data_IF_684537152911
#
_entry.id   IF_684537152911
#
_cell.length_a   1.000
_cell.length_b   1.000
_cell.length_c   1.000
_cell.angle_alpha   90.00
_cell.angle_beta   90.00
_cell.angle_gamma   90.00
#
_symmetry.space_group_name_H-M   'P 1'
#
loop_
_entity.id
_entity.type
_entity.pdbx_description
1 polymer ?
#
# COMPACT_ATOMS: atom_id res chain seq x y z
N UNK A 1 -68.91 8.13 -42.16
CA UNK A 1 -68.26 8.66 -41.20
C UNK A 1 -67.54 7.30 -40.73
N UNK A 2 -66.33 7.44 -41.44
CA UNK A 2 -65.24 6.04 -41.22
C UNK A 2 -64.44 6.34 -39.78
N UNK A 3 -64.39 5.26 -38.94
CA UNK A 3 -63.92 5.03 -37.91
C UNK A 3 -62.59 4.15 -38.93
N UNK A 4 -61.41 4.20 -39.06
CA UNK A 4 -60.04 3.99 -39.22
C UNK A 4 -59.18 3.54 -37.87
N UNK A 5 -58.32 2.39 -38.20
CA UNK A 5 -56.43 2.27 -37.81
C UNK A 5 -56.65 1.72 -36.15
N UNK A 6 -55.85 0.97 -35.89
CA UNK A 6 -55.51 -0.39 -35.31
C UNK A 6 -53.84 1.12 -34.79
N UNK A 7 -53.18 0.67 -33.55
CA UNK A 7 -52.13 0.41 -33.15
C UNK A 7 -51.62 -0.15 -31.81
N UNK A 8 -51.05 -1.23 -32.03
CA UNK A 8 -50.47 -2.09 -31.35
C UNK A 8 -49.24 -1.16 -30.39
N UNK A 9 -49.61 -0.77 -29.36
CA UNK A 9 -48.86 -0.51 -28.32
C UNK A 9 -48.04 -1.68 -27.67
N UNK A 10 -46.47 -2.12 -28.66
CA UNK A 10 -45.48 -2.54 -28.06
C UNK A 10 -44.35 -1.96 -26.88
N UNK A 11 -45.00 -1.95 -25.70
CA UNK A 11 -43.79 -1.25 -24.87
C UNK A 11 -42.86 -2.49 -24.82
N UNK A 12 -41.79 -1.91 -25.38
CA UNK A 12 -40.22 -1.99 -25.11
C UNK A 12 -40.09 -1.53 -24.16
N UNK A 13 -39.61 -2.70 -23.06
CA UNK A 13 -39.11 -2.28 -21.60
C UNK A 13 -37.36 -1.59 -21.69
N UNK A 14 -37.02 -0.10 -21.34
CA UNK A 14 -35.84 0.11 -21.60
C UNK A 14 -34.90 -0.75 -20.89
N UNK A 15 -33.95 -1.72 -22.00
CA UNK A 15 -32.67 -2.53 -21.60
C UNK A 15 -31.82 -1.73 -20.78
N UNK A 16 -31.55 -2.27 -19.81
CA UNK A 16 -30.50 -1.89 -18.73
C UNK A 16 -29.69 -1.46 -19.43
N UNK A 17 -29.03 -0.10 -18.60
CA UNK A 17 -27.91 0.54 -19.33
C UNK A 17 -26.65 -0.12 -18.81
N UNK A 18 -25.81 -0.32 -19.55
CA UNK A 18 -24.69 -0.33 -19.24
C UNK A 18 -23.83 0.14 -18.23
N UNK A 19 -22.98 -0.96 -17.03
CA UNK A 19 -21.94 -0.51 -16.22
C UNK A 19 -21.11 1.32 -15.90
N UNK A 20 -21.92 1.89 -15.34
CA UNK A 20 -21.28 2.52 -14.25
C UNK A 20 -20.53 1.78 -13.24
N UNK A 21 -19.46 1.89 -13.67
CA UNK A 21 -17.80 1.75 -13.58
C UNK A 21 -17.73 2.37 -11.74
N UNK A 22 -17.67 1.52 -11.00
CA UNK A 22 -17.94 2.58 -9.84
C UNK A 22 -16.52 2.29 -9.00
N UNK A 23 -15.97 3.11 -8.43
CA UNK A 23 -14.40 3.27 -8.02
C UNK A 23 -13.66 1.40 -7.55
N UNK A 24 -13.27 2.10 -8.71
CA UNK A 24 -11.57 0.66 -8.83
C UNK A 24 -10.40 0.89 -7.14
N UNK A 25 -10.35 0.11 -6.63
CA UNK A 25 -8.97 0.07 -5.35
C UNK A 25 -7.98 -0.42 -6.58
N UNK A 26 -7.19 0.19 -6.38
CA UNK A 26 -5.59 -0.49 -6.14
C UNK A 26 -4.72 -0.26 -5.02
N UNK A 27 -4.02 -1.51 -5.40
CA UNK A 27 -2.92 -1.52 -4.12
C UNK A 27 -1.80 -1.22 -4.83
N UNK A 28 -0.69 -0.72 -4.48
CA UNK A 28 0.51 -0.65 -5.00
C UNK A 28 1.58 -1.30 -3.41
N UNK A 29 2.27 -2.28 -3.65
CA UNK A 29 3.11 -2.61 -2.64
C UNK A 29 4.14 -2.83 -3.08
N UNK A 30 5.12 -2.69 -1.61
CA UNK A 30 6.58 -3.29 -1.75
C UNK A 30 6.77 -4.09 -0.40
N UNK A 31 7.85 -4.79 -0.43
CA UNK A 31 8.52 -5.20 1.09
C UNK A 31 9.98 -5.49 0.67
N UNK A 32 10.55 -6.45 1.87
CA UNK A 32 12.18 -6.58 1.46
C UNK A 32 12.79 -5.61 1.58
N UNK A 33 12.64 -4.13 1.82
CA UNK A 33 13.51 -2.50 1.44
C UNK A 33 15.20 -3.01 2.10
N UNK A 34 15.06 -3.62 3.27
CA UNK A 34 15.77 -3.91 4.20
C UNK A 34 16.81 -2.69 4.55
N UNK A 35 16.38 -1.49 4.78
CA UNK A 35 17.17 -0.55 4.76
C UNK A 35 17.96 0.47 3.27
N UNK A 36 17.39 -0.61 2.63
CA UNK A 36 18.32 0.08 1.46
C UNK A 36 17.31 1.76 0.89
N UNK A 37 17.71 2.76 1.84
CA UNK A 37 17.41 4.05 1.41
C UNK A 37 17.82 4.45 0.44
N UNK A 38 18.66 4.29 -0.17
CA UNK A 38 19.43 5.25 -1.57
C UNK A 38 18.51 4.08 -2.40
N UNK A 39 17.92 3.40 -2.88
CA UNK A 39 16.97 2.82 -4.01
C UNK A 39 15.40 3.83 -3.43
N UNK A 40 14.92 4.27 -2.58
CA UNK A 40 13.60 5.02 -2.19
C UNK A 40 13.39 5.75 -3.32
N UNK A 41 14.21 7.06 -3.51
CA UNK A 41 13.91 7.98 -4.59
C UNK A 41 13.51 7.67 -5.89
N UNK A 42 14.03 6.44 -6.54
CA UNK A 42 14.10 5.82 -7.81
C UNK A 42 12.49 5.16 -7.43
N UNK A 43 12.49 3.94 -6.28
CA UNK A 43 11.30 3.47 -6.52
C UNK A 43 9.91 4.97 -6.21
N UNK A 44 10.00 6.04 -5.77
CA UNK A 44 8.76 7.10 -5.41
C UNK A 44 8.30 7.27 -6.97
N UNK A 45 10.01 7.61 -7.65
CA UNK A 45 9.46 8.06 -9.32
C UNK A 45 8.77 7.14 -10.05
N UNK A 46 8.86 5.54 -10.00
CA UNK A 46 8.24 4.59 -10.02
C UNK A 46 6.83 4.20 -9.78
N UNK A 47 6.60 4.27 -8.47
CA UNK A 47 5.40 4.22 -8.06
C UNK A 47 4.57 5.52 -8.80
N UNK A 48 4.46 7.17 -8.30
CA UNK A 48 4.20 7.95 -9.86
C UNK A 48 3.62 7.48 -11.15
N UNK A 49 4.88 7.16 -11.50
CA UNK A 49 4.34 6.52 -13.34
C UNK A 49 3.51 5.72 -12.95
N UNK A 50 3.30 4.42 -12.32
CA UNK A 50 2.37 3.48 -12.18
C UNK A 50 1.13 4.02 -11.91
N UNK A 51 0.92 4.72 -10.91
CA UNK A 51 -0.20 5.59 -10.29
C UNK A 51 -1.00 5.97 -11.32
N UNK A 52 -0.37 7.05 -12.06
CA UNK A 52 -0.94 7.92 -13.33
C UNK A 52 -1.25 7.40 -14.20
N UNK A 53 -1.00 5.84 -14.50
CA UNK A 53 -1.63 4.99 -15.66
C UNK A 53 -2.82 4.15 -14.82
N UNK A 54 -2.89 4.04 -13.85
CA UNK A 54 -4.26 3.30 -13.36
C UNK A 54 -5.53 4.52 -13.60
N UNK A 55 -6.76 3.65 -13.81
CA UNK A 55 -7.91 3.73 -13.81
C UNK A 55 -8.34 5.02 -12.63
N UNK A 56 -9.11 6.22 -12.97
CA UNK A 56 -9.54 6.68 -12.18
C UNK A 56 -10.20 5.67 -10.52
N UNK A 57 -9.98 5.89 -8.92
CA UNK A 57 -9.99 5.07 -7.78
C UNK A 57 -9.65 5.49 -6.73
N UNK A 58 -9.71 4.49 -5.72
CA UNK A 58 -9.13 4.34 -4.81
C UNK A 58 -8.03 3.76 -4.82
N UNK A 59 -6.37 4.68 -4.19
CA UNK A 59 -5.50 3.94 -4.45
C UNK A 59 -4.81 4.10 -2.89
N UNK A 60 -4.19 2.80 -2.46
CA UNK A 60 -3.50 2.81 -1.01
C UNK A 60 -1.59 1.89 -1.50
N UNK A 61 -1.07 2.44 -1.11
CA UNK A 61 0.34 2.31 -0.86
C UNK A 61 0.70 1.59 0.65
N UNK A 62 0.83 0.25 0.13
CA UNK A 62 1.32 -0.57 1.07
C UNK A 62 2.92 -1.19 1.62
N UNK A 63 3.48 -1.28 2.51
CA UNK A 63 4.58 -2.53 2.84
C UNK A 63 4.29 -3.38 3.79
N UNK A 64 5.06 -4.24 2.94
CA UNK A 64 4.32 -5.93 3.31
C UNK A 64 5.68 -6.41 4.52
N UNK A 65 6.19 -5.11 5.05
CA UNK A 65 7.17 -5.45 6.24
C UNK A 65 9.32 -5.75 5.52
N UNK A 66 9.75 -5.96 6.45
CA UNK A 66 11.31 -5.69 6.05
C UNK A 66 11.58 -4.68 5.65
N UNK A 67 10.94 -3.72 6.25
CA UNK A 67 11.30 -2.30 5.76
C UNK A 67 12.74 -1.93 6.06
N UNK A 68 13.41 -2.50 7.23
CA UNK A 68 14.60 -1.97 8.01
C UNK A 68 15.29 -3.25 8.39
N UNK A 69 16.42 -3.96 8.43
CA UNK A 69 17.08 -4.95 9.00
C UNK A 69 18.02 -4.78 10.04
N UNK A 70 17.73 -5.51 10.85
CA UNK A 70 18.67 -5.02 12.27
C UNK A 70 20.64 -4.62 12.23
N UNK A 71 20.87 -5.54 10.97
CA UNK A 71 22.26 -5.21 10.19
C UNK A 71 22.42 -4.37 9.82
N UNK A 72 21.45 -3.52 9.13
CA UNK A 72 21.99 -1.57 8.73
C UNK A 72 21.91 -1.26 10.20
N UNK A 73 23.02 -0.53 10.08
CA UNK A 73 23.35 0.95 10.71
C UNK A 73 22.25 1.60 11.31
N UNK A 74 21.76 2.46 10.23
CA UNK A 74 20.92 3.25 10.79
C UNK A 74 19.35 2.93 10.78
N UNK A 75 19.33 1.26 10.29
CA UNK A 75 18.34 0.70 11.35
C UNK A 75 18.38 0.20 12.87
N UNK A 76 19.45 -0.22 12.89
CA UNK A 76 20.00 -0.75 13.89
C UNK A 76 20.24 0.22 15.55
N UNK A 77 20.41 1.96 14.93
CA UNK A 77 20.35 2.50 15.97
C UNK A 77 19.26 3.56 16.46
N UNK A 78 18.23 3.48 14.98
CA UNK A 78 16.92 3.98 15.22
C UNK A 78 16.01 3.41 15.69
N UNK A 79 16.15 1.94 15.96
CA UNK A 79 14.95 0.98 16.46
C UNK A 79 14.52 0.47 15.12
N UNK A 80 14.57 0.23 14.31
CA UNK A 80 13.83 -0.01 12.81
C UNK A 80 13.13 1.43 12.16
N UNK A 81 13.24 2.31 12.43
CA UNK A 81 12.27 3.48 12.36
C UNK A 81 12.73 4.38 10.77
N UNK A 82 13.73 4.57 10.75
CA UNK A 82 14.85 5.03 9.66
C UNK A 82 13.53 4.56 8.52
N UNK A 83 13.23 3.49 8.31
CA UNK A 83 12.85 3.49 6.79
C UNK A 83 11.36 3.75 7.15
N UNK A 84 10.92 3.54 7.98
CA UNK A 84 9.39 3.75 7.91
C UNK A 84 9.23 5.61 7.72
N UNK A 85 10.17 6.01 8.33
CA UNK A 85 10.17 7.89 8.34
C UNK A 85 9.65 7.97 6.46
N UNK A 86 10.61 7.58 5.54
CA UNK A 86 10.77 8.04 4.27
C UNK A 86 10.16 7.35 3.84
N UNK A 87 8.95 6.15 4.50
CA UNK A 87 8.03 5.26 3.78
C UNK A 87 6.45 6.47 3.67
N UNK A 88 6.78 7.13 5.09
CA UNK A 88 6.00 7.61 5.09
C UNK A 88 5.68 9.50 4.09
N UNK A 89 6.58 9.55 4.51
CA UNK A 89 7.27 11.14 3.16
C UNK A 89 6.44 10.45 2.18
N UNK A 90 6.94 8.78 1.57
CA UNK A 90 6.34 8.78 0.23
C UNK A 90 4.69 8.33 0.20
N UNK A 91 4.09 8.62 1.51
CA UNK A 91 2.54 8.63 1.43
C UNK A 91 2.25 7.38 1.34
N UNK A 92 3.21 6.54 1.90
CA UNK A 92 2.27 5.04 2.36
C UNK A 92 1.12 5.16 3.26
N UNK A 93 0.09 4.32 3.09
CA UNK A 93 -0.66 4.10 3.85
C UNK A 93 -0.91 3.11 5.68
N UNK A 94 -0.01 2.24 4.77
CA UNK A 94 0.12 1.24 6.03
C UNK A 94 1.98 0.66 5.63
N UNK A 95 2.21 0.03 6.58
CA UNK A 95 3.29 -1.00 6.40
C UNK A 95 3.74 -1.93 7.65
N UNK A 96 3.54 -3.28 7.09
CA UNK A 96 3.82 -4.50 7.99
C UNK A 96 5.21 -4.16 9.12
N UNK A 97 5.05 -4.07 10.40
CA UNK A 97 6.49 -3.74 11.60
C UNK A 97 6.78 -4.66 12.38
N UNK A 98 8.11 -4.66 12.99
CA UNK A 98 8.37 -5.34 13.83
C UNK A 98 9.26 -4.43 14.78
N UNK A 99 8.28 -3.52 15.49
CA UNK A 99 8.78 -2.52 17.01
C UNK A 99 8.93 -2.81 17.59
N UNK A 100 9.45 -2.37 18.81
CA UNK A 100 8.91 -2.11 20.20
C UNK A 100 8.01 -1.14 20.79
N UNK A 101 7.50 -1.73 21.51
CA UNK A 101 6.09 -0.36 22.28
C UNK A 101 6.64 0.82 22.15
N UNK A 102 8.54 0.88 22.41
CA UNK A 102 8.77 2.01 22.76
C UNK A 102 8.98 2.88 21.43
N UNK A 103 9.55 1.92 20.80
CA UNK A 103 9.69 3.23 19.03
C UNK A 103 8.67 3.03 18.62
N UNK A 104 7.63 1.94 18.92
CA UNK A 104 6.30 2.55 18.01
C UNK A 104 5.62 3.63 18.68
N UNK A 105 5.80 4.15 19.80
CA UNK A 105 5.07 5.55 20.86
C UNK A 105 5.80 6.46 20.74
N UNK A 106 7.01 6.45 19.96
CA UNK A 106 7.95 7.54 19.29
C UNK A 106 7.76 7.73 17.76
N UNK A 107 7.08 6.97 17.04
CA UNK A 107 6.67 7.21 15.67
C UNK A 107 5.71 8.07 15.57
N UNK A 108 4.77 7.22 16.40
CA UNK A 108 3.30 7.95 17.28
C UNK A 108 3.18 9.40 17.14
N UNK A 109 4.00 9.43 18.53
CA UNK A 109 4.25 11.30 19.03
C UNK A 109 4.95 12.14 17.72
N UNK A 110 5.04 11.22 16.84
CA UNK A 110 6.34 12.18 15.61
C UNK A 110 5.34 12.54 14.44
N UNK A 111 3.69 12.51 14.72
CA UNK A 111 2.32 12.42 13.57
C UNK A 111 2.58 11.63 12.63
N UNK A 112 3.24 10.27 12.52
CA UNK A 112 3.16 9.57 11.18
C UNK A 112 2.25 9.73 10.91
N UNK A 113 1.65 9.70 9.41
CA UNK A 113 0.63 9.08 8.73
C UNK A 113 0.26 8.03 8.43
N UNK A 114 1.57 7.10 8.45
CA UNK A 114 1.45 5.59 8.06
C UNK A 114 0.81 4.74 9.35
N UNK A 115 -0.19 3.74 8.65
CA UNK A 115 -0.44 2.99 9.99
C UNK A 115 0.33 1.71 9.75
N UNK A 116 0.73 1.78 11.16
CA UNK A 116 2.12 0.86 11.94
C UNK A 116 1.21 -0.27 11.88
N UNK A 117 1.29 -1.73 10.97
CA UNK A 117 0.56 -2.37 11.45
C UNK A 117 1.30 -3.89 12.00
N UNK A 118 0.85 -4.70 13.07
CA UNK A 118 1.44 -5.78 13.53
C UNK A 118 0.22 -6.39 14.05
N UNK A 119 0.50 -7.93 14.22
CA UNK A 119 0.15 -8.67 15.08
C UNK A 119 -1.02 -8.41 15.99
N UNK A 120 -0.78 -7.34 17.36
CA UNK A 120 -1.32 -6.75 18.20
C UNK A 120 -1.98 -5.34 17.65
N UNK A 121 -1.81 -4.51 16.46
CA UNK A 121 -2.08 -3.47 15.94
C UNK A 121 -2.62 -3.25 14.67
N UNK A 122 -3.67 -4.24 14.68
CA UNK A 122 -4.36 -4.21 13.13
C UNK A 122 -4.77 -2.54 12.96
N UNK A 123 -5.16 -2.08 11.56
CA UNK A 123 -5.46 -0.94 10.74
C UNK A 123 -6.93 -1.72 10.19
N UNK A 124 -8.01 -0.71 10.52
CA UNK A 124 -8.91 -0.75 10.22
C UNK A 124 -10.18 0.71 9.84
N UNK A 125 -10.96 0.50 8.87
CA UNK A 125 -12.11 1.74 8.40
C UNK A 125 -13.47 0.58 8.34
N UNK A 126 -14.34 1.59 8.08
CA UNK A 126 -15.42 0.83 7.91
C UNK A 126 -15.43 -0.29 6.52
N UNK A 127 -14.64 -0.34 5.68
CA UNK A 127 -14.50 -1.06 4.57
C UNK A 127 -13.42 -1.64 4.51
N UNK A 128 -12.19 -1.97 5.03
CA UNK A 128 -11.01 -2.53 4.92
C UNK A 128 -10.53 -2.36 5.94
N UNK A 129 -9.95 -3.48 6.63
CA UNK A 129 -8.92 -3.97 7.78
C UNK A 129 -7.65 -4.33 6.57
N UNK A 130 -6.24 -3.94 7.22
CA UNK A 130 -5.33 -4.03 7.05
C UNK A 130 -4.77 -5.30 8.68
N UNK A 131 -4.46 -6.25 8.48
CA UNK A 131 -3.73 -7.43 9.16
C UNK A 131 -2.77 -8.17 8.65
N UNK A 132 -1.77 -8.79 9.64
CA UNK A 132 -0.57 -9.34 9.37
C UNK A 132 -0.95 -11.24 9.80
N UNK A 133 -2.60 -11.19 10.27
CA UNK A 133 -2.69 -12.43 9.85
C UNK A 133 -4.46 -12.78 9.77
N UNK A 134 -4.66 -13.53 8.94
CA UNK A 134 -5.69 -14.35 8.39
C UNK A 134 -6.91 -14.49 9.52
N UNK A 135 -7.73 -13.19 10.06
CA UNK A 135 -8.60 -13.26 10.62
C UNK A 135 -9.75 -12.54 10.21
N UNK A 136 -10.67 -13.94 10.12
CA UNK A 136 -12.09 -13.29 9.21
C UNK A 136 -12.90 -12.42 10.04
N UNK A 137 -12.83 -11.35 9.38
CA UNK A 137 -13.43 -10.10 10.07
C UNK A 137 -14.89 -9.85 9.55
N UNK A 138 -16.33 -10.31 10.11
CA UNK A 138 -17.54 -10.15 9.50
C UNK A 138 -18.01 -8.67 9.23
N UNK A 139 -17.10 -8.07 9.77
CA UNK A 139 -17.79 -6.24 9.82
C UNK A 139 -17.14 -5.82 8.36
N UNK A 140 -15.66 -6.11 8.08
CA UNK A 140 -15.24 -5.39 6.84
C UNK A 140 -15.41 -6.50 5.52
N UNK A 141 -15.83 -5.22 4.45
CA UNK A 141 -15.81 -5.78 3.11
C UNK A 141 -14.59 -6.86 2.45
N UNK A 142 -13.38 -6.16 2.91
CA UNK A 142 -12.39 -6.21 2.55
C UNK A 142 -11.06 -6.42 3.82
N UNK A 143 -10.52 -7.66 3.96
CA UNK A 143 -8.95 -7.46 4.97
C UNK A 143 -8.20 -8.11 4.03
N UNK A 144 -6.81 -7.15 4.00
CA UNK A 144 -5.69 -7.57 3.35
C UNK A 144 -4.55 -7.83 4.49
N UNK A 145 -4.10 -8.87 4.14
CA UNK A 145 -2.98 -9.49 4.52
C UNK A 145 -1.68 -9.19 3.98
N UNK A 146 -0.73 -8.31 5.29
CA UNK A 146 0.31 -7.50 4.94
C UNK A 146 1.27 -8.75 5.16
N UNK A 147 1.25 -10.39 5.22
CA UNK A 147 2.22 -10.75 5.57
C UNK A 147 2.59 -11.54 3.90
N UNK A 148 3.38 -11.22 3.48
CA UNK A 148 4.05 -12.02 2.16
C UNK A 148 3.60 -13.15 2.37
N UNK A 149 2.92 -13.50 0.86
CA UNK A 149 2.33 -14.87 0.24
C UNK A 149 3.29 -15.30 -0.98
N UNK A 150 2.65 -16.36 -1.31
CA UNK A 150 3.49 -17.27 -2.71
C UNK A 150 2.87 -16.39 -4.14
N UNK A 151 1.62 -15.93 -3.81
CA UNK A 151 0.72 -15.60 -4.82
C UNK A 151 -0.37 -14.71 -4.48
N UNK A 152 -0.90 -13.75 -5.13
CA UNK A 152 -1.80 -12.61 -5.03
C UNK A 152 -3.12 -13.57 -4.84
N UNK A 153 -4.17 -13.53 -4.26
CA UNK A 153 -5.47 -14.31 -4.17
C UNK A 153 -6.15 -13.36 -3.37
N UNK A 154 -7.64 -13.50 -3.64
CA UNK A 154 -8.70 -13.00 -3.20
C UNK A 154 -9.47 -14.10 -2.68
N UNK A 155 -9.81 -14.57 -0.99
CA UNK A 155 -11.03 -15.80 -0.88
C UNK A 155 -11.35 -14.96 0.30
N UNK A 156 -12.61 -15.71 0.11
CA UNK A 156 -13.78 -15.16 1.44
C UNK A 156 -13.62 -13.79 1.77
N UNK A 157 -13.49 -12.47 0.53
CA UNK A 157 -12.68 -11.29 2.06
C UNK A 157 -11.67 -11.36 2.16
N UNK A 158 -10.90 -12.35 2.04
CA UNK A 158 -9.05 -12.08 2.54
C UNK A 158 -8.51 -12.17 1.26
N UNK A 159 -7.58 -10.58 1.22
CA UNK A 159 -6.46 -10.57 0.41
C UNK A 159 -5.44 -11.06 0.33
N UNK A 160 -4.98 -11.82 0.11
CA UNK A 160 -2.94 -11.92 0.21
C UNK A 160 -2.44 -11.37 -0.71
N UNK A 161 -1.08 -10.89 -0.58
CA UNK A 161 -0.60 -9.95 -1.76
C UNK A 161 0.95 -10.82 -1.39
N UNK A 162 1.37 -11.26 -2.96
CA UNK A 162 2.43 -11.89 -3.36
C UNK A 162 3.68 -11.33 -3.14
N UNK A 163 4.12 -11.89 -2.47
CA UNK A 163 5.74 -11.48 -1.95
C UNK A 163 6.66 -10.44 -2.97
N UNK A 164 7.37 -9.81 -2.76
CA UNK A 164 8.00 -9.13 -3.38
C UNK A 164 9.50 -8.88 -2.53
N UNK A 165 10.54 -8.40 -3.41
CA UNK A 165 11.84 -7.93 -3.34
C UNK A 165 11.98 -6.41 -3.29
N UNK A 166 13.26 -6.28 -2.64
CA UNK A 166 13.58 -4.65 -2.80
C UNK A 166 13.66 -4.48 -4.32
N UNK A 167 13.23 -3.04 -4.31
CA UNK A 167 13.33 -2.71 -6.26
C UNK A 167 11.83 -3.17 -6.89
N UNK A 168 11.27 -4.20 -5.92
CA UNK A 168 10.33 -4.43 -6.72
C UNK A 168 8.66 -3.92 -6.18
N UNK A 169 7.43 -3.43 -7.11
CA UNK A 169 6.64 -3.27 -6.67
C UNK A 169 5.62 -4.28 -7.65
N UNK A 170 4.11 -4.39 -6.24
CA UNK A 170 3.39 -5.39 -6.74
C UNK A 170 2.57 -4.47 -6.74
N UNK A 171 1.10 -4.82 -7.96
CA UNK A 171 0.08 -3.93 -8.43
C UNK A 171 -0.97 -4.68 -8.27
N UNK A 172 -2.00 -4.94 -7.06
CA UNK A 172 -3.57 -5.97 -7.33
C UNK A 172 -4.35 -4.13 -7.80
N UNK A 173 -5.62 -5.28 -8.35
CA UNK A 173 -6.78 -4.08 -8.66
C UNK A 173 -8.02 -4.99 -8.15
N UNK A 174 -8.73 -4.39 -7.53
CA UNK A 174 -10.37 -4.83 -7.32
C UNK A 174 -11.33 -3.57 -7.82
N UNK A 175 -12.46 -4.86 -7.99
CA UNK A 175 -13.74 -3.84 -8.05
C UNK A 175 -14.22 -3.60 -7.12
N UNK A 176 -15.72 -3.22 -7.33
CA UNK A 176 -16.28 -2.86 -5.85
C UNK A 176 -16.99 -3.66 -5.59
N UNK A 177 -17.07 -5.07 -5.72
CA UNK A 177 -17.28 -6.18 -4.90
C UNK A 177 -16.29 -7.13 -4.67
N UNK A 178 -15.71 -6.56 -3.95
CA UNK A 178 -13.74 -6.65 -4.11
C UNK A 178 -12.93 -7.51 -4.88
N UNK A 179 -13.79 -8.33 -6.42
CA UNK A 179 -13.02 -9.02 -6.99
C UNK A 179 -11.93 -8.74 -7.44
N UNK A 180 -10.68 -9.51 -6.94
CA UNK A 180 -9.45 -9.30 -7.89
C UNK A 180 -9.27 -9.28 -9.35
N UNK A 181 -9.21 -8.27 -10.04
CA UNK A 181 -9.52 -8.11 -11.35
C UNK A 181 -7.98 -8.51 -12.18
N UNK A 182 -6.90 -8.15 -12.01
CA UNK A 182 -5.63 -8.34 -12.02
C UNK A 182 -4.57 -8.34 -10.53
N UNK A 183 -3.66 -8.81 -10.80
CA UNK A 183 -2.29 -8.78 -10.19
C UNK A 183 -0.74 -8.52 -11.12
N UNK A 184 -0.21 -7.80 -10.89
CA UNK A 184 1.38 -7.81 -11.59
C UNK A 184 2.70 -7.73 -10.45
N UNK A 185 3.61 -7.68 -10.65
CA UNK A 185 4.94 -7.07 -9.93
C UNK A 185 5.65 -6.69 -11.30
N UNK A 186 5.90 -5.51 -10.47
CA UNK A 186 7.16 -5.04 -11.89
C UNK A 186 8.31 -4.57 -10.95
N UNK A 187 9.92 -5.24 -11.91
CA UNK A 187 10.91 -4.50 -11.17
C UNK A 187 10.58 -2.61 -11.27
N UNK A 188 11.69 -2.26 -10.77
CA UNK A 188 11.79 -0.24 -10.78
C UNK A 188 13.00 -0.53 -11.66
N UNK A 189 12.47 0.51 -13.01
CA UNK A 189 13.46 0.41 -13.96
C UNK A 189 15.15 1.15 -13.33
N UNK A 190 16.57 0.98 -13.76
CA UNK A 190 17.52 1.28 -13.26
C UNK A 190 17.57 2.61 -13.38
N UNK A 191 17.01 2.71 -14.51
CA UNK A 191 16.81 4.03 -15.58
C UNK A 191 16.03 5.22 -15.05
N UNK A 192 15.07 4.39 -13.90
CA UNK A 192 14.18 5.81 -13.05
C UNK A 192 14.86 6.86 -12.02
N UNK A 193 14.70 7.62 -12.45
CA UNK A 193 15.24 9.24 -12.15
C UNK A 193 15.30 9.30 -10.60
N UNK A 194 15.97 9.78 -9.60
CA UNK A 194 15.57 9.60 -8.30
C UNK A 194 14.71 10.79 -7.76
N UNK A 195 13.66 11.15 -7.06
CA UNK A 195 12.98 11.93 -6.81
C UNK A 195 13.68 12.82 -5.66
N UNK A 196 13.86 14.18 -5.86
CA UNK A 196 14.88 15.05 -5.10
C UNK A 196 14.05 15.30 -4.19
N UNK A 197 12.27 15.48 -3.65
CA UNK A 197 12.00 15.51 -1.87
C UNK A 197 12.16 13.83 -1.11
N UNK A 198 12.05 13.17 -2.16
CA UNK A 198 11.96 11.80 -1.08
C UNK A 198 13.81 11.83 -1.32
N UNK A 199 14.87 12.14 -1.98
CA UNK A 199 15.96 11.79 -1.78
C UNK A 199 16.57 12.97 -0.12
N UNK A 200 16.09 14.23 -0.19
CA UNK A 200 15.61 15.15 0.99
C UNK A 200 15.64 14.36 1.89
N UNK A 201 14.60 13.88 1.96
CA UNK A 201 14.25 12.83 3.11
C UNK A 201 14.88 11.64 3.77
N UNK A 202 15.60 10.87 2.62
CA UNK A 202 16.78 10.54 3.11
C UNK A 202 17.99 10.61 3.61
N UNK A 203 17.92 12.43 3.40
CA UNK A 203 19.53 12.63 3.78
C UNK A 203 19.22 13.18 5.27
N UNK A 204 18.04 13.87 5.13
CA UNK A 204 17.28 13.90 6.75
C UNK A 204 17.52 12.58 7.67
N UNK A 205 17.00 11.85 7.32
CA UNK A 205 16.96 10.50 8.38
C UNK A 205 17.78 10.13 8.69
N UNK A 206 19.24 9.94 7.85
CA UNK A 206 20.41 9.33 7.64
C UNK A 206 20.93 10.59 8.65
N UNK A 207 21.11 12.10 8.42
CA UNK A 207 21.59 13.00 9.37
C UNK A 207 21.38 12.87 10.86
N UNK A 208 19.75 12.25 11.43
CA UNK A 208 19.53 12.29 12.40
C UNK A 208 20.08 11.18 12.99
N UNK A 209 19.51 9.99 12.05
CA UNK A 209 20.68 8.81 12.78
C UNK A 209 21.90 8.79 13.11
N UNK A 210 22.89 9.31 12.33
CA UNK A 210 23.83 9.86 12.93
C UNK A 210 24.75 10.51 13.78
N UNK A 211 23.46 11.68 14.29
CA UNK A 211 23.68 12.20 15.53
C UNK A 211 22.98 11.91 16.60
N UNK A 212 22.09 10.83 16.78
CA UNK A 212 21.71 9.35 17.62
C UNK A 212 23.10 8.76 17.93
N UNK A 213 23.85 8.28 16.59
CA UNK A 213 24.90 7.58 16.94
C UNK A 213 25.86 8.12 17.74
N UNK A 214 25.96 9.59 17.46
CA UNK A 214 26.80 10.16 18.40
C UNK A 214 26.94 10.77 19.89
N UNK A 215 25.50 10.63 20.32
CA UNK A 215 25.06 11.33 21.18
C UNK A 215 25.05 9.61 22.00
N UNK A 216 25.36 8.52 21.79
CA UNK A 216 25.34 7.00 22.43
C UNK A 216 26.75 6.49 23.01
N UNK A 217 27.45 7.25 22.01
CA UNK A 217 28.97 7.02 22.21
C UNK A 217 29.38 8.27 23.38
N UNK A 218 29.26 8.98 23.96
CA UNK A 218 29.26 10.18 24.42
C UNK A 218 28.31 9.34 25.86
#
# INVERSE_FOLDING_TARGET
>A
MSKNARRNGNTAEPAARRGDHRPMLTLFYTGGIRGDLDGLPRLYTFLQMLRRRQPPGQTLLLDLGESCAPDVWHCAITGGRSALIVLDAMGFHAARVRLSDEDRSRLRANLLGLALVDEQHPWADDKLALTVEAIPSPSHALTVILAPAESTRLENGLLRLAAVTAGQVGVARLDDSPALLDHTIADVPPAALPDPTITAAVDFVLAEARALQRKRAE
#
